data_IF_409173351889
#
_entry.id   IF_409173351889
#
_cell.length_a   1.000
_cell.length_b   1.000
_cell.length_c   1.000
_cell.angle_alpha   90.00
_cell.angle_beta   90.00
_cell.angle_gamma   90.00
#
_symmetry.space_group_name_H-M   'P 1'
#
loop_
_entity.id
_entity.type
_entity.pdbx_description
1 polymer ?
#
# COMPACT_ATOMS: atom_id res chain seq x y z
N UNK A 1 -13.09 0.84 -8.74
CA UNK A 1 -13.10 1.57 -9.93
C UNK A 1 -12.01 1.10 -10.89
N UNK A 2 -12.52 -0.13 -11.57
CA UNK A 2 -11.01 -1.04 -12.50
C UNK A 2 -9.97 -0.06 -13.13
N UNK A 3 -8.98 -0.48 -13.06
CA UNK A 3 -7.84 0.33 -13.95
C UNK A 3 -7.40 -1.70 -15.33
N UNK A 4 -7.02 -0.42 -16.53
CA UNK A 4 -6.90 -1.26 -17.43
C UNK A 4 -5.31 -0.93 -17.98
N UNK A 5 -4.53 -2.02 -17.42
CA UNK A 5 -3.07 -1.08 -17.81
C UNK A 5 -2.85 -1.94 -18.84
N UNK A 6 -1.86 -1.52 -19.92
CA UNK A 6 -0.98 -1.24 -21.32
C UNK A 6 0.46 -1.65 -21.04
N UNK A 7 1.06 -2.82 -21.43
CA UNK A 7 2.23 -3.47 -21.56
C UNK A 7 3.05 -2.97 -22.81
N UNK A 8 3.59 -2.19 -22.64
CA UNK A 8 4.59 -1.95 -24.43
C UNK A 8 5.48 -2.52 -23.85
N UNK A 9 6.71 -3.35 -24.73
CA UNK A 9 7.32 -3.84 -24.88
C UNK A 9 8.22 -4.19 -25.94
N UNK A 10 9.17 -3.25 -26.31
CA UNK A 10 9.88 -2.59 -27.53
C UNK A 10 10.56 -3.79 -28.07
N UNK A 11 10.87 -4.86 -27.69
CA UNK A 11 11.34 -6.16 -28.19
C UNK A 11 11.23 -7.52 -27.83
N UNK A 12 12.06 -8.22 -28.30
CA UNK A 12 11.47 -9.67 -28.18
C UNK A 12 11.60 -10.33 -26.42
N UNK A 13 12.89 -9.92 -26.25
CA UNK A 13 13.48 -10.09 -24.40
C UNK A 13 12.47 -9.62 -23.90
N UNK A 14 11.25 -9.18 -23.81
CA UNK A 14 10.67 -9.21 -22.79
C UNK A 14 11.03 -8.92 -21.54
N UNK A 15 12.10 -7.91 -21.22
CA UNK A 15 12.38 -7.42 -20.30
C UNK A 15 12.42 -6.31 -19.37
N UNK A 16 13.00 -5.35 -20.15
CA UNK A 16 12.77 -3.89 -20.42
C UNK A 16 11.69 -3.73 -21.45
N UNK A 17 10.28 -2.83 -20.37
CA UNK A 17 8.75 -2.84 -20.65
C UNK A 17 8.65 -1.29 -20.05
N UNK A 18 7.48 -0.70 -20.47
CA UNK A 18 6.68 0.34 -20.34
C UNK A 18 5.29 0.13 -20.14
N UNK A 19 4.76 0.77 -18.79
CA UNK A 19 3.50 0.30 -18.34
C UNK A 19 2.65 1.28 -18.29
N UNK A 20 1.71 1.56 -19.22
CA UNK A 20 0.69 2.98 -19.21
C UNK A 20 -0.43 2.34 -18.70
N UNK A 21 -1.48 3.22 -18.02
CA UNK A 21 -2.93 3.22 -17.68
C UNK A 21 -4.10 3.98 -18.89
N UNK A 22 -5.11 3.40 -19.21
CA UNK A 22 -6.10 4.89 -20.35
C UNK A 22 -6.09 5.24 -19.04
N UNK A 23 -6.53 6.73 -19.91
CA UNK A 23 -6.83 7.78 -19.13
C UNK A 23 -5.91 7.94 -17.77
N UNK A 24 -4.61 7.58 -17.85
CA UNK A 24 -4.11 8.32 -16.97
C UNK A 24 -2.93 8.37 -17.77
N UNK A 25 -1.89 9.89 -16.95
CA UNK A 25 -1.07 10.96 -17.44
C UNK A 25 0.22 10.15 -16.80
N UNK A 26 0.54 9.18 -15.83
CA UNK A 26 1.22 8.25 -15.52
C UNK A 26 2.25 7.37 -16.24
N UNK A 27 3.29 7.08 -16.14
CA UNK A 27 3.74 5.75 -16.56
C UNK A 27 4.91 5.54 -15.83
N UNK A 28 5.29 4.27 -16.17
CA UNK A 28 6.21 3.33 -15.17
C UNK A 28 7.04 2.48 -16.35
N UNK A 29 8.45 2.86 -16.32
CA UNK A 29 9.34 2.16 -17.23
C UNK A 29 9.77 1.18 -15.88
N UNK A 30 10.24 -0.18 -16.70
CA UNK A 30 11.01 -1.16 -15.98
C UNK A 30 12.52 -1.29 -17.00
N UNK A 31 12.97 -1.21 -16.49
CA UNK A 31 14.41 -1.14 -17.29
C UNK A 31 15.71 -2.23 -16.63
N UNK A 32 15.92 -3.35 -17.41
CA UNK A 32 17.29 -3.89 -17.17
C UNK A 32 18.45 -3.30 -17.33
N UNK A 33 19.19 -3.36 -16.05
CA UNK A 33 20.41 -2.68 -16.25
C UNK A 33 21.52 -3.47 -17.35
N UNK A 34 21.26 -4.46 -18.05
CA UNK A 34 21.95 -4.70 -19.06
C UNK A 34 21.38 -4.05 -20.45
N UNK A 35 20.41 -3.70 -20.54
CA UNK A 35 19.60 -2.94 -21.53
C UNK A 35 19.86 -1.70 -22.13
N UNK A 36 21.19 -1.59 -22.90
CA UNK A 36 21.67 0.01 -22.75
C UNK A 36 21.14 0.32 -23.88
N UNK A 37 20.57 -0.26 -25.02
CA UNK A 37 19.79 0.09 -26.22
C UNK A 37 18.39 0.98 -25.62
N UNK A 38 17.91 0.11 -25.03
CA UNK A 38 16.43 0.47 -24.58
C UNK A 38 16.32 2.17 -23.45
N UNK A 39 17.57 2.09 -22.83
CA UNK A 39 17.87 3.27 -21.71
C UNK A 39 18.13 4.40 -22.58
N UNK A 40 19.29 4.47 -23.93
CA UNK A 40 19.29 5.07 -24.79
C UNK A 40 18.05 5.97 -25.53
N UNK A 41 17.63 4.41 -26.15
CA UNK A 41 16.13 4.59 -26.92
C UNK A 41 15.14 5.82 -26.12
N UNK A 42 15.16 5.59 -24.57
CA UNK A 42 14.35 6.18 -23.83
C UNK A 42 14.52 8.01 -23.49
N UNK A 43 15.78 7.77 -23.57
CA UNK A 43 16.30 9.35 -23.14
C UNK A 43 15.22 10.44 -23.34
N UNK A 44 14.67 10.50 -23.96
CA UNK A 44 13.54 12.02 -24.11
C UNK A 44 12.47 11.55 -22.91
N UNK A 45 11.93 10.46 -23.09
CA UNK A 45 11.08 10.22 -21.75
C UNK A 45 11.80 10.04 -20.70
N UNK A 46 13.07 9.72 -20.16
CA UNK A 46 13.27 9.38 -19.20
C UNK A 46 13.87 10.73 -18.27
N UNK A 47 14.04 12.05 -19.18
CA UNK A 47 14.53 13.40 -18.71
C UNK A 47 13.40 14.18 -18.20
N UNK A 48 13.12 13.81 -17.14
CA UNK A 48 11.81 13.87 -16.41
C UNK A 48 11.31 13.77 -14.70
N UNK A 49 11.35 14.72 -14.00
CA UNK A 49 11.16 14.37 -12.65
C UNK A 49 10.19 13.41 -12.36
N UNK A 50 10.69 12.15 -11.37
CA UNK A 50 10.43 11.03 -11.19
C UNK A 50 10.99 10.05 -9.62
N UNK A 51 10.22 9.18 -9.47
CA UNK A 51 10.43 8.67 -8.34
C UNK A 51 11.21 7.42 -8.80
N UNK A 52 12.47 6.62 -8.36
CA UNK A 52 12.75 5.37 -9.44
C UNK A 52 13.34 4.45 -8.06
N UNK A 53 13.30 3.40 -8.33
CA UNK A 53 13.76 2.45 -7.54
C UNK A 53 14.92 1.14 -8.23
N UNK A 54 15.81 0.62 -7.40
CA UNK A 54 17.04 0.31 -8.12
C UNK A 54 16.68 -0.78 -7.62
N UNK A 55 16.96 -2.26 -7.50
CA UNK A 55 16.52 -3.37 -7.03
C UNK A 55 17.33 -4.94 -7.61
N UNK A 56 17.03 -5.71 -6.76
CA UNK A 56 17.71 -6.86 -6.96
C UNK A 56 16.96 -7.91 -5.98
N UNK A 57 16.10 -8.64 -6.70
CA UNK A 57 15.20 -9.19 -6.31
C UNK A 57 15.94 -10.30 -5.47
N UNK A 58 16.60 -11.13 -6.02
CA UNK A 58 17.67 -12.37 -5.64
C UNK A 58 18.30 -12.36 -4.08
N UNK A 59 19.01 -10.59 -4.01
CA UNK A 59 19.53 -10.23 -3.08
C UNK A 59 18.49 -9.72 -2.11
N UNK A 60 17.50 -9.49 -2.34
CA UNK A 60 16.16 -8.81 -1.64
C UNK A 60 17.04 -7.60 -1.28
N UNK A 61 17.25 -6.62 -2.12
CA UNK A 61 18.21 -5.58 -2.19
C UNK A 61 17.40 -4.51 -2.77
N UNK A 62 17.29 -3.18 -2.28
CA UNK A 62 16.51 -2.10 -2.64
C UNK A 62 16.90 -1.33 -2.60
N UNK A 63 17.31 -0.02 -3.04
CA UNK A 63 17.18 1.80 -3.08
C UNK A 63 16.09 2.23 -4.06
N UNK A 64 15.63 3.07 -3.21
CA UNK A 64 14.64 4.24 -3.56
C UNK A 64 15.23 5.71 -3.65
N UNK A 65 15.06 6.43 -4.70
CA UNK A 65 15.62 7.57 -4.76
C UNK A 65 14.91 8.37 -5.81
N UNK A 66 14.77 10.07 -6.06
CA UNK A 66 13.98 10.52 -6.15
C UNK A 66 15.19 11.60 -7.50
N UNK A 67 14.54 11.68 -8.82
CA UNK A 67 15.40 12.83 -9.59
C UNK A 67 14.54 13.63 -10.67
N UNK A 68 15.11 14.80 -10.87
CA UNK A 68 14.57 15.86 -11.97
C UNK A 68 15.13 14.89 -13.44
N UNK A 69 15.79 14.46 -13.33
CA UNK A 69 16.77 13.63 -14.94
C UNK A 69 17.01 12.43 -14.40
N UNK A 70 15.61 11.01 -14.79
CA UNK A 70 16.34 10.02 -14.41
C UNK A 70 17.03 8.95 -15.35
N UNK A 71 16.86 9.59 -16.87
CA UNK A 71 17.91 8.79 -18.02
C UNK A 71 19.72 9.16 -16.81
N UNK A 72 20.16 10.49 -16.46
CA UNK A 72 21.26 10.72 -16.08
C UNK A 72 21.30 9.92 -15.21
N UNK A 73 20.42 10.04 -14.00
CA UNK A 73 20.64 9.49 -13.12
C UNK A 73 21.13 8.26 -13.13
N UNK A 74 20.18 7.27 -14.17
CA UNK A 74 20.40 5.66 -14.21
C UNK A 74 21.67 5.27 -14.46
N UNK A 75 22.55 6.29 -15.50
CA UNK A 75 23.97 6.75 -15.66
C UNK A 75 24.53 6.69 -14.69
N UNK A 76 24.67 7.29 -13.78
CA UNK A 76 25.59 7.60 -12.67
C UNK A 76 25.27 6.40 -11.77
N UNK A 77 24.41 5.75 -11.66
CA UNK A 77 24.16 4.28 -11.05
C UNK A 77 25.12 3.17 -11.42
N UNK A 78 25.01 3.30 -12.70
CA UNK A 78 25.85 2.14 -13.82
C UNK A 78 27.42 1.65 -12.98
N UNK A 79 27.45 2.61 -11.80
CA UNK A 79 28.83 1.93 -11.19
C UNK A 79 28.56 1.32 -9.71
N UNK A 80 27.06 1.11 -9.20
CA UNK A 80 26.49 0.53 -8.29
C UNK A 80 26.19 -1.06 -9.04
N UNK A 81 26.94 -2.21 -8.17
CA UNK A 81 26.51 -3.63 -9.24
C UNK A 81 25.49 -4.17 -7.96
N UNK A 82 25.20 -3.23 -7.13
CA UNK A 82 24.33 -4.40 -6.53
C UNK A 82 22.49 -4.83 -7.09
N UNK A 83 21.99 -3.72 -8.01
CA UNK A 83 20.67 -3.97 -8.92
C UNK A 83 20.96 -4.28 -10.46
N UNK A 84 20.09 -5.37 -10.36
CA UNK A 84 19.33 -5.80 -11.69
C UNK A 84 18.34 -4.82 -12.70
N UNK A 85 17.42 -4.24 -12.21
CA UNK A 85 16.19 -3.93 -12.47
C UNK A 85 15.87 -2.23 -11.94
N UNK A 86 16.07 -1.53 -12.83
CA UNK A 86 15.03 -0.31 -12.66
C UNK A 86 13.65 -0.21 -12.35
N UNK A 87 12.90 0.95 -11.72
CA UNK A 87 11.88 0.75 -11.68
C UNK A 87 11.58 2.47 -12.06
N UNK A 88 11.21 3.14 -12.89
CA UNK A 88 11.08 4.55 -12.97
C UNK A 88 9.56 4.85 -13.35
N UNK A 89 9.17 6.01 -11.93
CA UNK A 89 7.44 6.24 -11.99
C UNK A 89 7.52 7.70 -12.38
N UNK A 90 6.98 7.86 -13.17
CA UNK A 90 6.92 9.59 -13.77
C UNK A 90 5.67 9.64 -14.36
N UNK A 91 5.21 11.19 -14.57
CA UNK A 91 4.52 11.66 -15.51
C UNK A 91 4.51 11.91 -16.69
N UNK A 92 3.78 11.96 -17.97
CA UNK A 92 4.08 12.47 -19.35
C UNK A 92 3.88 13.84 -19.35
N UNK A 93 3.06 14.53 -18.98
CA UNK A 93 2.57 15.81 -18.95
C UNK A 93 3.45 16.85 -17.95
N UNK A 94 4.69 16.41 -17.29
CA UNK A 94 5.27 17.31 -16.84
C UNK A 94 5.10 17.69 -15.53
N UNK A 95 3.51 17.33 -14.93
CA UNK A 95 3.73 18.26 -13.72
C UNK A 95 4.16 18.02 -12.46
N UNK A 96 4.91 16.63 -12.40
CA UNK A 96 5.58 16.25 -11.56
C UNK A 96 6.50 17.20 -10.84
N UNK A 97 6.41 18.29 -9.31
CA UNK A 97 7.81 18.97 -9.24
C UNK A 97 8.42 18.51 -8.34
N UNK A 98 9.69 18.88 -8.11
CA UNK A 98 10.70 18.38 -6.97
C UNK A 98 10.46 18.21 -5.50
N UNK A 99 9.29 18.71 -5.25
CA UNK A 99 9.09 18.57 -3.54
C UNK A 99 7.91 17.20 -3.95
N UNK A 100 7.32 17.06 -4.95
CA UNK A 100 6.44 15.30 -5.00
C UNK A 100 7.00 14.47 -5.20
N UNK A 101 8.42 14.85 -6.02
CA UNK A 101 9.28 13.15 -6.25
C UNK A 101 9.92 12.81 -4.77
N UNK A 102 10.37 13.95 -4.21
CA UNK A 102 10.50 13.59 -2.54
C UNK A 102 9.66 13.43 -1.73
N UNK A 103 8.77 13.66 -2.00
CA UNK A 103 7.48 13.17 -1.21
C UNK A 103 7.44 11.78 -1.27
N UNK A 104 7.01 11.53 -2.25
CA UNK A 104 6.99 10.09 -3.11
C UNK A 104 8.34 8.79 -2.68
N UNK A 105 9.80 9.54 -2.34
CA UNK A 105 10.35 8.89 -2.42
C UNK A 105 10.51 8.95 -0.90
N UNK A 106 10.06 9.76 -0.24
CA UNK A 106 10.47 9.36 1.63
C UNK A 106 9.11 8.78 2.01
N UNK A 107 8.34 8.67 1.32
CA UNK A 107 6.55 7.49 1.37
C UNK A 107 7.01 5.99 0.92
N UNK A 108 7.52 6.06 -0.32
CA UNK A 108 8.16 4.49 -0.63
C UNK A 108 8.86 3.78 0.45
N UNK A 109 10.02 4.77 0.69
CA UNK A 109 10.71 4.50 1.52
C UNK A 109 10.69 3.83 3.13
N UNK A 110 9.12 4.90 3.57
CA UNK A 110 8.86 4.75 4.71
C UNK A 110 7.98 3.01 4.55
N UNK A 111 7.03 2.73 3.55
CA UNK A 111 6.49 1.97 3.46
C UNK A 111 7.19 0.71 3.15
N UNK A 112 8.36 0.75 2.32
CA UNK A 112 9.02 -0.66 2.35
C UNK A 112 9.56 -1.08 4.07
N UNK A 113 10.66 0.31 4.56
CA UNK A 113 11.10 0.00 5.44
C UNK A 113 10.33 -0.70 6.46
N UNK A 114 9.09 -0.21 6.62
CA UNK A 114 7.99 -0.67 7.76
C UNK A 114 7.77 -2.29 7.30
N UNK A 115 7.79 -2.58 6.19
CA UNK A 115 7.48 -3.85 5.46
C UNK A 115 8.73 -5.24 6.22
N UNK A 116 9.81 -4.22 6.43
CA UNK A 116 11.08 -5.03 6.58
C UNK A 116 11.83 -6.26 5.63
N UNK A 117 11.10 -6.32 4.58
CA UNK A 117 11.32 -7.07 3.61
C UNK A 117 12.36 -7.27 2.46
N UNK A 118 12.89 -6.31 2.50
CA UNK A 118 13.88 -5.64 1.32
C UNK A 118 15.17 -5.09 2.64
N UNK A 119 16.32 -5.26 1.88
CA UNK A 119 17.40 -4.70 2.53
C UNK A 119 17.63 -3.32 1.86
N UNK A 120 17.26 -2.30 3.05
CA UNK A 120 17.15 -0.45 2.30
C UNK A 120 18.72 -0.47 2.65
N UNK A 121 19.81 -0.86 2.99
CA UNK A 121 21.11 -0.53 3.29
C UNK A 121 22.10 0.28 2.69
N UNK A 122 21.67 0.50 0.82
CA UNK A 122 21.96 1.62 -0.36
C UNK A 122 21.38 3.02 -0.03
N UNK A 123 20.44 2.81 0.85
CA UNK A 123 20.01 4.29 0.82
C UNK A 123 20.76 4.21 2.24
N UNK A 124 21.92 5.72 2.03
CA UNK A 124 23.11 5.93 2.65
C UNK A 124 22.43 7.02 4.07
N UNK A 125 21.38 7.28 3.71
CA UNK A 125 20.45 8.31 4.44
C UNK A 125 19.22 7.97 3.96
N UNK A 126 18.46 8.10 5.13
CA UNK A 126 16.62 7.91 5.08
C UNK A 126 16.20 9.86 4.39
N UNK A 127 15.55 8.96 3.32
CA UNK A 127 14.84 10.36 3.06
C UNK A 127 13.63 11.30 3.82
N UNK A 128 13.46 12.29 3.67
CA UNK A 128 12.84 13.41 4.81
C UNK A 128 11.84 13.85 3.77
N UNK A 129 10.51 13.44 4.94
CA UNK A 129 9.34 14.24 3.91
C UNK A 129 9.52 16.05 3.95
N UNK A 130 9.28 16.51 2.62
CA UNK A 130 9.02 18.11 2.05
C UNK A 130 8.27 18.68 3.24
N UNK A 131 8.64 19.68 3.39
CA UNK A 131 7.38 20.40 3.67
C UNK A 131 6.06 21.30 2.76
N UNK A 132 5.07 20.11 3.17
CA UNK A 132 4.07 20.77 2.33
C UNK A 132 2.78 21.39 2.50
N UNK A 133 2.30 22.12 1.68
CA UNK A 133 0.99 22.71 1.63
C UNK A 133 -0.27 21.44 1.90
N UNK A 134 -1.14 22.25 3.17
CA UNK A 134 -2.28 20.90 3.44
C UNK A 134 -2.42 20.49 2.14
N UNK A 135 -3.32 21.23 1.22
CA UNK A 135 -3.83 20.79 -0.39
C UNK A 135 -2.83 20.33 -1.30
N UNK A 136 -1.25 20.09 -1.25
CA UNK A 136 -0.84 19.23 -2.05
C UNK A 136 -0.27 18.11 -1.12
N UNK A 137 -0.71 17.80 0.10
CA UNK A 137 -0.89 16.67 0.91
C UNK A 137 -2.15 15.33 0.72
N UNK A 138 -2.99 16.30 -0.03
CA UNK A 138 -4.16 15.66 -0.73
C UNK A 138 -3.91 14.92 -2.12
N UNK A 139 -3.36 15.87 -2.91
CA UNK A 139 -3.07 15.38 -4.09
C UNK A 139 -2.08 14.15 -4.00
N UNK A 140 -0.92 13.97 -2.99
CA UNK A 140 0.27 13.71 -2.99
C UNK A 140 -0.45 11.70 -2.59
N UNK A 141 -1.40 12.08 -1.83
CA UNK A 141 -1.47 10.31 -1.51
C UNK A 141 -2.28 9.43 -2.45
N UNK A 142 -3.20 9.74 -3.18
CA UNK A 142 -3.67 9.19 -4.27
C UNK A 142 -2.69 8.86 -5.57
N UNK A 143 -1.19 9.99 -5.95
CA UNK A 143 -0.31 10.26 -6.91
C UNK A 143 0.28 8.65 -5.97
N UNK A 144 0.70 8.60 -5.16
CA UNK A 144 1.30 7.41 -4.38
C UNK A 144 0.58 5.80 -4.29
N UNK A 145 -0.91 6.30 -4.54
CA UNK A 145 -1.42 4.95 -4.51
C UNK A 145 -1.37 4.88 -6.01
N UNK A 146 -1.86 5.47 -7.44
CA UNK A 146 -1.05 5.20 -7.99
C UNK A 146 0.37 4.33 -8.39
N UNK A 147 1.31 5.29 -8.29
CA UNK A 147 2.47 4.74 -8.39
C UNK A 147 2.42 3.31 -8.11
N UNK A 148 1.94 2.85 -6.91
CA UNK A 148 2.15 1.35 -6.34
C UNK A 148 0.98 0.42 -6.65
N UNK A 149 0.04 0.89 -7.61
CA UNK A 149 -0.90 0.37 -8.50
C UNK A 149 0.40 -0.01 -9.99
N UNK A 150 0.70 0.50 -10.46
CA UNK A 150 1.54 0.47 -11.76
C UNK A 150 2.54 -0.53 -11.12
N UNK A 151 3.48 -0.44 -9.85
CA UNK A 151 4.35 -1.39 -9.76
C UNK A 151 3.76 -2.70 -9.50
N UNK A 152 2.76 -2.67 -8.70
CA UNK A 152 2.10 -3.92 -8.55
C UNK A 152 1.47 -4.70 -10.39
N UNK A 153 1.10 -3.96 -11.05
CA UNK A 153 0.96 -4.44 -12.36
C UNK A 153 2.64 -4.95 -12.97
N UNK A 154 3.59 -4.07 -12.84
CA UNK A 154 4.88 -4.45 -13.40
C UNK A 154 5.68 -5.70 -13.32
N UNK A 155 4.68 -6.39 -12.07
CA UNK A 155 4.93 -7.68 -11.42
C UNK A 155 5.80 -7.53 -10.02
N UNK A 156 6.08 -6.23 -9.35
CA UNK A 156 6.80 -5.96 -8.41
C UNK A 156 6.13 -6.42 -7.08
N UNK A 157 6.53 -7.27 -6.23
CA UNK A 157 5.81 -7.45 -4.42
C UNK A 157 6.34 -6.35 -3.62
N UNK A 158 7.48 -5.46 -3.67
CA UNK A 158 7.46 -4.33 -2.60
C UNK A 158 7.08 -4.03 -1.93
N UNK A 159 5.72 -3.79 -2.28
CA UNK A 159 5.04 -3.50 -1.11
C UNK A 159 3.91 -4.49 -0.88
N UNK A 160 3.92 -5.82 -0.83
CA UNK A 160 3.21 -6.49 -0.61
C UNK A 160 3.99 -7.55 0.91
N UNK A 161 2.79 -7.41 1.74
CA UNK A 161 3.54 -8.03 2.95
C UNK A 161 3.70 -9.79 2.51
N UNK A 162 4.70 -10.18 3.07
CA UNK A 162 4.86 -11.77 3.19
C UNK A 162 4.04 -12.11 4.04
N UNK A 163 3.09 -13.40 3.93
CA UNK A 163 2.75 -14.68 4.89
C UNK A 163 4.05 -15.03 5.40
N UNK A 164 3.60 -15.04 6.89
CA UNK A 164 5.01 -15.90 7.48
C UNK A 164 4.93 -17.49 6.91
N UNK A 165 6.33 -17.97 7.49
CA UNK A 165 6.06 -19.87 7.43
C UNK A 165 4.71 -20.56 7.96
N UNK A 166 4.56 -19.69 9.26
CA UNK A 166 3.75 -19.99 9.69
C UNK A 166 2.47 -20.01 9.21
N UNK A 167 1.85 -19.16 8.30
CA UNK A 167 0.57 -19.39 8.01
C UNK A 167 0.41 -20.04 6.23
N UNK A 168 1.67 -20.56 6.20
CA UNK A 168 1.33 -21.22 5.07
C UNK A 168 1.57 -22.81 5.84
N UNK A 169 1.67 -23.38 6.79
CA UNK A 169 1.48 -24.48 7.11
C UNK A 169 0.32 -25.06 7.38
N UNK A 170 -0.60 -23.47 7.76
CA UNK A 170 -1.87 -24.01 8.56
C UNK A 170 -2.98 -23.98 7.25
N UNK A 171 -2.61 -23.78 5.83
CA UNK A 171 -3.45 -23.43 4.49
C UNK A 171 -3.14 -24.80 3.81
N UNK A 172 -1.97 -25.59 4.05
CA UNK A 172 -1.66 -27.29 3.38
C UNK A 172 -2.63 -28.13 3.71
N UNK A 173 -2.96 -28.20 5.22
CA UNK A 173 -4.26 -28.97 5.45
C UNK A 173 -5.43 -29.02 4.99
N UNK A 174 -6.14 -28.33 4.45
CA UNK A 174 -7.35 -27.94 3.68
C UNK A 174 -7.26 -27.62 2.17
N UNK A 175 -7.30 -28.76 1.72
CA UNK A 175 -7.68 -28.80 0.08
C UNK A 175 -8.80 -28.47 -0.50
N UNK A 176 -8.79 -27.38 -1.01
CA UNK A 176 -9.76 -27.41 -2.46
C UNK A 176 -8.59 -26.42 -3.23
N UNK A 177 -8.69 -26.64 -4.57
CA UNK A 177 -8.01 -25.73 -5.68
C UNK A 177 -8.87 -24.71 -5.88
N UNK A 178 -8.45 -23.21 -5.10
CA UNK A 178 -9.45 -22.49 -5.92
C UNK A 178 -8.34 -21.44 -6.66
N UNK A 179 -8.29 -21.69 -7.85
CA UNK A 179 -7.49 -21.12 -9.50
C UNK A 179 -7.96 -19.41 -9.38
N UNK A 180 -7.25 -18.88 -8.06
CA UNK A 180 -7.54 -17.20 -8.39
C UNK A 180 -6.46 -16.83 -9.17
N UNK A 181 -6.93 -16.56 -10.75
CA UNK A 181 -6.15 -15.52 -10.93
C UNK A 181 -5.98 -14.50 -10.66
N UNK A 182 -4.87 -14.04 -9.94
CA UNK A 182 -4.62 -12.85 -9.31
C UNK A 182 -5.32 -11.17 -9.58
N UNK A 183 -6.06 -11.15 -9.31
CA UNK A 183 -6.64 -9.81 -8.95
C UNK A 183 -5.73 -8.97 -7.62
N UNK A 184 -5.56 -8.49 -7.41
CA UNK A 184 -4.16 -7.84 -6.86
C UNK A 184 -5.28 -6.54 -6.15
N UNK A 185 -5.85 -6.59 -5.17
CA UNK A 185 -6.68 -5.63 -4.38
C UNK A 185 -5.51 -5.16 -3.80
N UNK A 186 -5.09 -3.91 -4.40
CA UNK A 186 -4.57 -2.98 -3.77
C UNK A 186 -5.78 -1.72 -2.89
N UNK A 187 -5.85 -3.03 -2.20
CA UNK A 187 -6.63 -2.41 -0.87
C UNK A 187 -6.13 -1.39 0.43
N UNK A 188 -6.05 -0.30 0.75
CA UNK A 188 -5.32 0.31 1.71
C UNK A 188 -6.21 -0.17 2.96
N UNK A 189 -5.68 -0.29 3.97
CA UNK A 189 -5.96 -0.94 4.92
C UNK A 189 -6.69 0.42 5.88
N UNK A 190 -8.09 0.19 6.04
CA UNK A 190 -8.64 1.39 6.99
C UNK A 190 -8.05 1.64 8.51
N UNK A 191 -7.53 2.74 8.54
CA UNK A 191 -7.29 3.53 10.06
C UNK A 191 -7.77 2.93 11.03
N UNK A 192 -7.71 1.71 12.04
CA UNK A 192 -8.24 1.32 12.83
C UNK A 192 -8.03 1.57 13.95
N UNK A 193 -7.39 2.77 14.56
CA UNK A 193 -6.12 2.98 15.52
C UNK A 193 -7.48 3.66 16.53
N UNK A 194 -8.75 4.26 16.38
CA UNK A 194 -9.30 5.06 16.96
C UNK A 194 -10.94 4.26 17.37
N UNK A 195 -10.63 2.60 16.74
CA UNK A 195 -12.38 2.23 16.50
C UNK A 195 -12.27 0.78 17.70
N UNK A 196 -11.11 0.35 17.92
CA UNK A 196 -10.84 -0.67 18.70
C UNK A 196 -11.64 -0.67 20.14
N UNK A 197 -11.30 -0.13 20.50
CA UNK A 197 -11.85 0.26 22.51
C UNK A 197 -13.80 0.50 22.14
N UNK A 198 -14.27 0.68 21.19
CA UNK A 198 -15.53 1.16 20.38
C UNK A 198 -16.10 -0.08 20.44
N UNK A 199 -15.57 -0.89 19.64
CA UNK A 199 -15.69 -2.57 19.09
C UNK A 199 -16.16 -3.12 20.09
N UNK A 200 -15.57 -3.21 21.19
CA UNK A 200 -15.51 -3.91 22.39
C UNK A 200 -16.37 -3.36 23.41
N UNK A 201 -17.50 -2.68 23.36
CA UNK A 201 -18.07 -1.30 23.68
C UNK A 201 -19.18 -2.68 24.81
N UNK A 202 -19.97 -2.24 25.56
CA UNK A 202 -21.23 -2.35 26.19
C UNK A 202 -22.39 -2.49 24.97
N UNK A 203 -22.23 -1.52 24.60
CA UNK A 203 -23.72 -1.34 23.62
C UNK A 203 -23.70 -2.53 22.50
N UNK A 204 -22.49 -2.93 21.80
CA UNK A 204 -22.44 -4.16 20.96
C UNK A 204 -22.67 -4.95 21.49
N UNK A 205 -21.84 -5.29 22.77
CA UNK A 205 -22.10 -6.57 23.44
C UNK A 205 -23.54 -7.10 23.51
N UNK A 206 -24.63 -5.93 24.33
CA UNK A 206 -25.93 -5.60 24.61
C UNK A 206 -26.43 -5.93 23.31
N UNK A 207 -26.17 -5.66 22.29
CA UNK A 207 -26.67 -5.89 20.98
C UNK A 207 -26.54 -6.89 20.27
N UNK A 208 -25.38 -7.51 20.27
CA UNK A 208 -25.06 -9.01 20.06
C UNK A 208 -26.18 -10.24 20.48
N UNK A 209 -26.46 -9.78 22.34
CA UNK A 209 -27.04 -10.80 22.89
C UNK A 209 -28.27 -10.73 22.46
N UNK A 210 -29.44 -9.47 22.23
CA UNK A 210 -30.43 -9.39 21.94
C UNK A 210 -31.23 -9.87 20.34
N UNK A 211 -29.90 -9.74 19.33
CA UNK A 211 -29.78 -10.42 17.78
C UNK A 211 -29.67 -11.48 18.33
N UNK A 212 -29.39 -12.18 19.14
CA UNK A 212 -28.86 -14.16 19.12
C UNK A 212 -28.11 -14.46 18.34
N UNK A 213 -26.77 -13.27 18.27
CA UNK A 213 -25.48 -13.48 17.64
C UNK A 213 -24.37 -13.97 18.42
N UNK A 214 -23.31 -14.41 17.81
CA UNK A 214 -22.02 -14.76 18.95
C UNK A 214 -21.92 -13.75 20.21
N UNK A 215 -21.11 -14.19 20.99
CA UNK A 215 -20.60 -13.51 22.27
C UNK A 215 -19.64 -12.02 21.46
N UNK A 216 -19.27 -12.62 20.68
CA UNK A 216 -18.29 -11.46 20.07
C UNK A 216 -18.30 -11.49 18.72
N UNK A 217 -18.05 -9.93 18.56
CA UNK A 217 -18.27 -9.37 17.27
C UNK A 217 -17.03 -9.76 15.71
N UNK A 218 -16.33 -10.58 16.52
CA UNK A 218 -15.00 -10.85 16.05
C UNK A 218 -15.34 -12.38 15.67
N UNK A 219 -16.50 -13.51 15.84
CA UNK A 219 -16.85 -14.30 15.15
C UNK A 219 -18.32 -14.23 14.06
N UNK A 220 -18.70 -13.27 13.86
CA UNK A 220 -19.81 -12.89 12.89
C UNK A 220 -18.57 -13.15 11.37
N UNK A 221 -19.29 -14.21 10.74
CA UNK A 221 -18.59 -14.10 9.42
C UNK A 221 -18.99 -13.56 8.29
N UNK A 222 -20.24 -13.35 8.09
CA UNK A 222 -21.21 -12.96 7.09
C UNK A 222 -20.96 -10.75 7.62
N UNK A 223 -20.78 -10.68 6.12
CA UNK A 223 -21.45 -9.32 6.45
C UNK A 223 -22.70 -8.75 6.90
N UNK A 224 -23.52 -9.61 6.43
CA UNK A 224 -25.46 -8.87 6.71
C UNK A 224 -25.14 -9.02 8.04
N UNK A 225 -24.70 -9.95 8.76
CA UNK A 225 -25.06 -10.14 9.96
C UNK A 225 -24.25 -8.77 10.44
N UNK A 226 -23.10 -8.32 10.26
CA UNK A 226 -22.35 -7.13 10.57
C UNK A 226 -23.08 -5.77 10.18
N UNK A 227 -24.08 -5.78 8.95
CA UNK A 227 -24.95 -4.97 9.09
C UNK A 227 -26.26 -4.52 9.72
N UNK A 228 -26.82 -5.78 10.23
CA UNK A 228 -27.80 -5.72 11.14
C UNK A 228 -27.19 -5.38 12.24
N UNK A 229 -26.11 -5.82 12.63
CA UNK A 229 -25.41 -5.55 14.37
C UNK A 229 -25.26 -4.21 14.38
N UNK A 230 -25.05 -3.03 12.88
CA UNK A 230 -24.67 -1.39 12.84
C UNK A 230 -25.70 -1.13 12.97
N UNK A 231 -27.05 -1.39 12.16
CA UNK A 231 -28.13 -0.53 12.48
C UNK A 231 -28.84 -0.28 13.23
N UNK A 232 -28.79 -1.92 14.22
CA UNK A 232 -29.59 -1.78 15.76
C UNK A 232 -28.31 -0.76 16.83
N UNK A 233 -27.07 -1.40 16.02
CA UNK A 233 -26.08 -0.25 17.45
C UNK A 233 -26.72 1.23 17.31
N UNK A 234 -26.64 1.81 15.66
CA UNK A 234 -26.97 2.59 15.72
C UNK A 234 -27.95 3.47 16.10
N UNK A 235 -29.10 2.56 16.18
CA UNK A 235 -31.13 3.42 16.82
C UNK A 235 -30.27 3.35 18.04
N UNK A 236 -29.94 2.59 18.92
CA UNK A 236 -29.53 2.19 19.81
C UNK A 236 -28.62 3.29 20.66
N UNK A 237 -27.95 4.02 19.72
CA UNK A 237 -26.83 5.51 20.09
C UNK A 237 -27.72 6.73 19.77
N UNK A 238 -29.14 6.25 18.75
CA UNK A 238 -29.74 7.51 18.69
C UNK A 238 -30.69 7.78 20.03
N UNK A 239 -31.46 6.86 20.52
CA UNK A 239 -32.42 6.39 21.66
C UNK A 239 -31.12 7.13 22.76
N UNK A 240 -29.88 6.35 23.11
CA UNK A 240 -29.27 7.10 24.18
C UNK A 240 -28.69 8.55 24.09
N UNK A 241 -28.63 9.07 22.96
CA UNK A 241 -28.16 10.69 23.09
C UNK A 241 -26.86 10.29 22.63
N UNK A 242 -25.81 9.37 22.32
CA UNK A 242 -24.84 9.31 21.63
C UNK A 242 -24.56 9.68 20.63
N UNK A 243 -23.37 9.90 19.84
CA UNK A 243 -22.81 9.97 18.59
C UNK A 243 -22.06 8.46 18.16
N UNK A 244 -22.83 8.46 17.08
CA UNK A 244 -22.99 7.22 16.46
C UNK A 244 -21.17 6.20 16.24
N UNK A 245 -20.53 6.64 16.85
CA UNK A 245 -19.06 5.83 17.70
C UNK A 245 -18.90 4.68 17.42
N UNK A 246 -20.02 3.83 17.88
CA UNK A 246 -20.26 2.97 17.79
C UNK A 246 -20.41 1.88 16.62
N UNK A 247 -21.25 2.66 15.91
CA UNK A 247 -22.01 1.95 14.70
C UNK A 247 -21.07 2.72 13.47
N UNK A 248 -20.21 3.76 13.70
CA UNK A 248 -18.77 3.65 12.94
C UNK A 248 -18.09 2.99 13.21
N UNK A 249 -17.61 2.14 14.12
CA UNK A 249 -16.75 1.25 14.51
C UNK A 249 -17.09 0.11 13.45
N UNK A 250 -17.86 -0.42 13.76
CA UNK A 250 -18.82 -1.54 12.67
C UNK A 250 -18.70 -1.55 11.64
N UNK A 251 -18.91 -0.32 10.98
CA UNK A 251 -18.73 0.46 9.33
C UNK A 251 -17.49 -0.17 9.49
N UNK A 252 -16.22 0.53 10.24
CA UNK A 252 -14.80 -0.08 9.56
C UNK A 252 -14.78 -1.31 9.57
N UNK A 253 -15.05 -2.01 10.87
CA UNK A 253 -14.34 -3.56 10.63
C UNK A 253 -15.45 -4.34 9.58
N UNK A 254 -16.45 -3.87 9.29
CA UNK A 254 -17.24 -4.35 7.75
C UNK A 254 -16.63 -3.78 6.24
N UNK A 255 -15.93 -3.05 6.58
CA UNK A 255 -15.31 -2.51 5.06
C UNK A 255 -13.46 -3.01 5.19
N UNK A 256 -12.89 -3.06 6.26
CA UNK A 256 -11.62 -3.39 6.75
C UNK A 256 -12.23 -5.21 6.17
N UNK A 257 -13.26 -6.12 6.42
CA UNK A 257 -13.33 -7.33 5.76
C UNK A 257 -13.89 -7.33 4.37
N UNK A 258 -14.94 -6.46 4.11
CA UNK A 258 -15.17 -5.83 2.98
C UNK A 258 -13.95 -5.98 1.79
N UNK A 259 -12.91 -5.16 2.24
CA UNK A 259 -11.29 -5.39 1.73
C UNK A 259 -10.46 -6.58 1.64
N UNK A 260 -10.96 -7.70 2.29
CA UNK A 260 -10.31 -8.85 2.08
C UNK A 260 -9.31 -9.10 3.27
N UNK A 261 -9.53 -8.46 4.21
CA UNK A 261 -9.02 -8.30 5.79
C UNK A 261 -9.25 -9.41 6.63
N UNK A 262 -8.66 -10.15 7.65
CA UNK A 262 -9.23 -10.79 8.63
C UNK A 262 -9.73 -10.41 9.59
N UNK A 263 -10.35 -10.63 10.83
CA UNK A 263 -10.70 -10.03 11.98
C UNK A 263 -9.46 -10.51 12.84
N UNK A 264 -8.78 -11.10 12.45
CA UNK A 264 -7.16 -11.38 13.46
C UNK A 264 -6.26 -10.28 13.00
N UNK A 265 -6.34 -9.70 11.68
CA UNK A 265 -5.57 -8.84 11.18
C UNK A 265 -6.04 -7.58 11.52
N UNK A 266 -7.27 -7.32 12.03
CA UNK A 266 -8.22 -5.83 12.06
C UNK A 266 -7.67 -6.04 13.93
N UNK A 267 -7.30 -7.26 14.62
CA UNK A 267 -7.51 -6.69 16.06
C UNK A 267 -5.52 -6.27 16.05
N UNK A 268 -5.07 -7.14 15.24
CA UNK A 268 -3.53 -6.86 15.46
C UNK A 268 -3.27 -5.29 15.32
N UNK A 269 -3.67 -4.94 14.27
CA UNK A 269 -3.58 -3.37 13.52
C UNK A 269 -4.16 -2.84 14.57
N UNK A 270 -5.22 -2.79 14.88
CA UNK A 270 -5.98 -1.85 16.34
C UNK A 270 -5.18 -2.10 17.52
N UNK A 271 -4.67 -3.08 17.64
CA UNK A 271 -3.56 -3.16 19.04
C UNK A 271 -1.93 -2.46 18.88
N UNK A 272 -1.65 -2.85 18.21
CA UNK A 272 -0.45 -1.70 17.28
C UNK A 272 -0.57 -0.26 16.93
N UNK A 273 -1.46 0.05 16.52
CA UNK A 273 -1.89 1.41 16.74
C UNK A 273 -2.25 2.02 17.80
N UNK A 274 -2.98 1.20 19.19
CA UNK A 274 -2.84 1.98 20.71
C UNK A 274 -1.52 1.99 21.48
N UNK A 275 -0.61 0.88 20.74
CA UNK A 275 0.69 0.90 21.35
C UNK A 275 1.43 2.13 21.13
N UNK A 276 1.40 2.49 19.65
CA UNK A 276 2.25 3.53 19.20
C UNK A 276 1.43 4.70 19.85
N UNK A 277 0.39 4.74 19.89
CA UNK A 277 -0.32 6.02 20.78
C UNK A 277 -0.05 6.30 21.95
N UNK A 278 -0.09 5.34 22.61
CA UNK A 278 1.20 5.46 24.00
C UNK A 278 2.53 6.11 24.46
N UNK A 279 2.87 5.11 23.11
CA UNK A 279 4.13 5.86 22.99
C UNK A 279 4.53 7.13 22.84
N UNK A 280 4.32 7.07 21.61
CA UNK A 280 4.19 8.80 21.18
C UNK A 280 3.31 10.04 22.00
N UNK A 281 2.84 9.73 23.07
CA UNK A 281 2.26 11.07 24.39
C UNK A 281 3.29 10.93 25.40
N UNK A 282 4.03 9.18 25.80
CA UNK A 282 4.86 9.64 26.44
C UNK A 282 6.45 10.00 26.39
N UNK A 283 6.17 10.04 24.65
CA UNK A 283 7.64 11.07 24.10
C UNK A 283 7.02 13.13 23.94
N UNK A 284 5.98 13.42 24.94
CA UNK A 284 5.49 14.46 24.43
C UNK A 284 5.65 15.11 25.90
N UNK A 285 5.14 14.13 26.59
CA UNK A 285 5.57 14.94 28.36
C UNK A 285 6.85 14.58 29.11
#
# INVERSE_FOLDING_TARGET
MTKVFQILVPDDKLVSRIISCENQVSELFVIERADKDFISQSEEDLNKPALYILINRDLKKLYVGETEDSFKRLKNHEAKDFWTEAIVFHRTNDILTTTDVRWLEAKTYEVIADLGYYDLSENKQVPKFPKLKRNQRYSLEPLFDEAKAYICAAGFDIFLRKKTEEETHEEEQGGEEDTHTGEYYLTEKPSVAGYYSSIQGTIIKETLKELNMPESIFEITDLNSLEKLRIEVARKEKERGTHNQYACSISQLKQYIENGFTYKEFEHDAMYAKKKNKENKKKKD
#
